data_IF_467682169449
#
_entry.id   IF_467682169449
#
_cell.length_a   1.000
_cell.length_b   1.000
_cell.length_c   1.000
_cell.angle_alpha   90.00
_cell.angle_beta   90.00
_cell.angle_gamma   90.00
#
_symmetry.space_group_name_H-M   'P 1'
#
loop_
_entity.id
_entity.type
_entity.pdbx_description
1 polymer ?
#
# COMPACT_ATOMS: atom_id res chain seq x y z
N UNK A 1 -9.26 -7.04 8.50
CA UNK A 1 -9.12 -6.32 9.28
C UNK A 1 -10.45 -6.84 10.02
N UNK A 2 -11.61 -7.06 9.54
CA UNK A 2 -12.96 -7.73 9.95
C UNK A 2 -13.13 -8.58 11.20
N UNK A 3 -12.09 -9.56 10.37
CA UNK A 3 -11.69 -10.50 10.83
C UNK A 3 -11.19 -10.59 12.44
N UNK A 4 -10.28 -9.55 12.21
CA UNK A 4 -9.62 -9.67 13.49
C UNK A 4 -10.08 -8.41 14.72
N UNK A 5 -11.32 -7.77 14.20
CA UNK A 5 -11.87 -6.95 15.25
C UNK A 5 -12.86 -7.49 15.75
N UNK A 6 -12.96 -8.32 15.37
CA UNK A 6 -14.64 -9.14 16.14
C UNK A 6 -13.93 -10.48 16.71
N UNK A 7 -12.92 -10.91 16.41
CA UNK A 7 -12.10 -11.99 16.94
C UNK A 7 -11.12 -11.34 18.58
N UNK A 8 -10.47 -10.31 18.10
CA UNK A 8 -9.87 -10.23 19.01
C UNK A 8 -9.72 -8.45 19.75
N UNK A 9 -11.04 -7.95 19.24
CA UNK A 9 -11.33 -6.82 20.19
C UNK A 9 -11.93 -6.62 21.15
N UNK A 10 -12.10 -8.09 21.79
CA UNK A 10 -12.75 -8.36 23.17
C UNK A 10 -11.33 -9.51 23.64
N UNK A 11 -11.62 -9.10 25.06
CA UNK A 11 -10.78 -9.95 26.22
C UNK A 11 -11.23 -11.26 26.40
N UNK A 12 -10.81 -11.85 27.36
CA UNK A 12 -11.19 -13.24 27.65
C UNK A 12 -12.53 -13.26 28.86
N UNK A 13 -12.77 -11.99 29.35
CA UNK A 13 -14.31 -11.63 29.81
C UNK A 13 -15.25 -10.84 28.85
N UNK A 14 -14.89 -10.57 27.83
CA UNK A 14 -15.44 -9.92 26.54
C UNK A 14 -15.51 -8.06 26.58
N UNK A 15 -14.50 -7.86 27.47
CA UNK A 15 -14.00 -6.24 27.29
C UNK A 15 -13.95 -6.17 26.30
N UNK A 16 -14.49 -4.91 25.42
CA UNK A 16 -13.86 -4.71 24.48
C UNK A 16 -12.61 -3.58 24.48
N UNK A 17 -11.67 -4.17 23.90
CA UNK A 17 -10.18 -3.94 23.54
C UNK A 17 -10.25 -3.13 22.39
N UNK A 18 -9.57 -1.98 22.47
CA UNK A 18 -8.74 -0.91 21.57
C UNK A 18 -8.37 -1.40 20.54
N UNK A 19 -8.29 -1.68 19.24
CA UNK A 19 -7.82 -2.28 18.58
C UNK A 19 -6.98 -1.00 16.94
N UNK A 20 -5.55 -1.03 16.88
CA UNK A 20 -4.97 -0.47 16.50
C UNK A 20 -4.41 -1.34 14.93
N UNK A 21 -4.15 -0.62 13.89
CA UNK A 21 -3.86 -0.87 12.55
C UNK A 21 -2.60 0.06 12.16
N UNK A 22 -1.48 -0.80 11.78
CA UNK A 22 -0.25 -0.49 11.02
C UNK A 22 -0.26 -0.68 9.58
N UNK A 23 -0.18 -0.06 8.55
CA UNK A 23 -0.05 -0.43 7.32
C UNK A 23 1.41 0.32 6.52
N UNK A 24 2.23 -0.47 5.77
CA UNK A 24 3.45 0.49 5.23
C UNK A 24 3.20 -0.04 3.66
N UNK A 25 3.40 0.84 2.84
CA UNK A 25 3.69 0.81 1.57
C UNK A 25 2.51 0.31 0.84
N UNK A 26 2.44 -0.75 0.21
CA UNK A 26 1.20 -1.40 -0.54
C UNK A 26 -0.01 -2.08 0.98
N UNK A 27 0.60 -2.09 1.53
CA UNK A 27 -0.15 -2.77 2.93
C UNK A 27 -0.89 -1.48 3.69
N UNK A 28 -0.65 -0.71 3.39
CA UNK A 28 -1.01 1.27 3.64
C UNK A 28 -1.88 1.21 2.81
N UNK A 29 -1.57 1.17 1.60
CA UNK A 29 -2.43 1.58 0.68
C UNK A 29 -3.90 1.07 1.11
N UNK A 30 -4.45 -0.48 1.13
CA UNK A 30 -4.36 -1.76 1.64
C UNK A 30 -5.48 -0.88 2.99
N UNK A 31 -5.11 -0.82 3.76
CA UNK A 31 -5.53 0.21 4.83
C UNK A 31 -6.11 1.02 4.69
N UNK A 32 -5.74 2.21 4.34
CA UNK A 32 -6.14 3.04 3.54
C UNK A 32 -7.57 3.25 2.88
N UNK A 33 -7.84 2.38 2.41
CA UNK A 33 -9.43 1.89 1.05
C UNK A 33 -9.47 1.43 1.89
N UNK A 34 -9.27 0.63 3.07
CA UNK A 34 -10.16 -0.35 3.72
C UNK A 34 -11.23 0.81 5.14
N UNK A 35 -10.07 2.14 5.17
CA UNK A 35 -10.86 2.57 6.47
C UNK A 35 -12.05 3.76 5.80
N UNK A 36 -11.42 3.82 4.42
CA UNK A 36 -12.00 5.02 4.04
C UNK A 36 -13.86 4.00 3.31
N UNK A 37 -13.46 2.58 2.93
CA UNK A 37 -14.96 2.18 1.87
C UNK A 37 -15.44 1.41 3.07
N UNK A 38 -15.07 1.20 4.49
CA UNK A 38 -15.81 0.64 5.50
C UNK A 38 -15.97 1.86 6.64
N UNK A 39 -15.70 2.69 6.42
CA UNK A 39 -15.82 4.05 7.78
C UNK A 39 -16.92 3.71 8.69
N UNK A 40 -18.47 3.62 7.96
CA UNK A 40 -19.17 3.41 9.28
C UNK A 40 -19.19 2.43 9.74
N UNK A 41 -18.43 1.00 9.92
CA UNK A 41 -18.27 -0.14 10.55
C UNK A 41 -17.38 0.17 11.26
N UNK A 42 -16.32 1.12 11.72
CA UNK A 42 -15.83 1.50 13.02
C UNK A 42 -14.72 0.39 13.47
N UNK A 43 -14.07 -0.30 12.64
CA UNK A 43 -13.23 -1.57 12.85
C UNK A 43 -12.02 -1.23 13.44
N UNK A 44 -11.38 -0.34 13.27
CA UNK A 44 -10.33 0.38 14.47
C UNK A 44 -10.19 1.86 14.94
N UNK A 45 -10.13 1.90 16.41
CA UNK A 45 -10.29 2.93 16.81
C UNK A 45 -8.84 3.80 16.57
N UNK A 46 -8.03 3.76 15.89
CA UNK A 46 -6.80 4.46 15.16
C UNK A 46 -5.77 3.50 14.25
N UNK A 47 -5.02 4.12 13.20
CA UNK A 47 -4.25 3.79 12.19
C UNK A 47 -3.18 4.96 11.75
N UNK A 48 -1.91 4.02 11.17
CA UNK A 48 -1.09 4.37 11.09
C UNK A 48 -0.48 4.40 8.86
N UNK A 49 -0.56 4.73 8.52
CA UNK A 49 -0.16 4.60 6.95
C UNK A 49 0.63 4.72 6.95
N UNK A 50 2.21 4.10 6.34
CA UNK A 50 3.13 4.37 6.49
C UNK A 50 4.06 4.58 5.38
N UNK A 51 4.65 5.31 4.15
CA UNK A 51 5.33 5.61 3.33
C UNK A 51 4.30 4.58 1.88
N UNK A 52 3.35 4.95 2.16
CA UNK A 52 2.10 4.43 0.90
C UNK A 52 1.60 5.78 -0.06
N UNK A 53 1.98 5.31 -1.40
CA UNK A 53 1.42 6.25 -2.86
C UNK A 53 0.01 6.30 -2.53
N UNK A 54 -0.07 7.62 -2.36
CA UNK A 54 -1.58 8.12 -2.27
C UNK A 54 -1.88 8.41 -3.77
N UNK A 55 -1.66 9.06 -4.51
CA UNK A 55 -1.47 9.19 -5.83
C UNK A 55 -0.62 8.39 -6.53
N UNK A 56 -0.79 6.61 -6.70
CA UNK A 56 -0.39 5.67 -7.45
C UNK A 56 0.14 6.19 -8.74
N UNK A 57 -0.47 6.45 -9.36
CA UNK A 57 0.05 6.85 -10.81
C UNK A 57 0.34 7.90 -10.95
N UNK A 58 1.39 8.88 -9.84
CA UNK A 58 2.58 9.63 -9.94
C UNK A 58 3.58 8.94 -9.51
N UNK A 59 3.73 7.84 -9.31
CA UNK A 59 4.71 6.81 -8.56
C UNK A 59 5.35 6.21 -10.23
N UNK A 60 4.46 6.07 -11.05
CA UNK A 60 4.92 5.24 -12.41
C UNK A 60 5.85 6.11 -13.26
N UNK A 61 5.79 7.36 -13.20
CA UNK A 61 6.43 8.40 -14.14
C UNK A 61 8.16 8.35 -13.18
N UNK A 62 7.89 8.64 -11.82
CA UNK A 62 9.17 8.48 -10.93
C UNK A 62 9.88 7.52 -11.21
N UNK A 63 9.31 6.55 -11.19
CA UNK A 63 9.85 4.62 -10.95
C UNK A 63 10.74 4.54 -12.60
N UNK A 64 10.32 5.11 -13.28
CA UNK A 64 11.02 4.96 -14.91
C UNK A 64 12.58 5.91 -14.63
N UNK A 65 12.83 6.27 -13.51
CA UNK A 65 13.89 7.34 -13.81
C UNK A 65 14.86 7.25 -12.68
N UNK A 66 13.90 6.20 -11.17
CA UNK A 66 14.16 6.26 -10.00
C UNK A 66 15.13 4.55 -10.20
N UNK A 67 16.34 4.94 -9.08
CA UNK A 67 17.14 3.60 -9.26
C UNK A 67 17.84 3.33 -10.58
N UNK A 68 18.00 3.76 -11.09
CA UNK A 68 18.31 3.16 -13.21
C UNK A 68 17.68 2.66 -13.49
N UNK A 69 16.58 2.16 -13.13
CA UNK A 69 15.17 0.91 -13.22
C UNK A 69 15.38 -0.28 -12.82
N UNK A 70 16.54 -0.30 -11.97
CA UNK A 70 16.41 -1.51 -11.05
C UNK A 70 15.52 -1.98 -10.18
N UNK A 71 14.66 -1.03 -9.76
CA UNK A 71 13.36 -1.76 -9.06
C UNK A 71 12.51 -2.43 -10.25
N UNK A 72 12.14 -1.70 -11.10
CA UNK A 72 10.85 -2.35 -12.03
C UNK A 72 11.80 -3.47 -12.55
N UNK A 73 12.89 -4.11 -12.96
CA UNK A 73 13.81 -5.36 -13.42
C UNK A 73 13.36 -5.97 -12.16
N UNK A 74 13.92 -5.88 -10.43
CA UNK A 74 13.64 -6.56 -9.30
C UNK A 74 12.16 -6.97 -8.89
N UNK A 75 10.83 -5.45 -9.15
CA UNK A 75 9.85 -6.34 -9.21
C UNK A 75 9.42 -7.41 -10.41
N UNK A 76 9.71 -7.22 -11.60
CA UNK A 76 9.02 -7.41 -12.64
C UNK A 76 9.44 -9.23 -12.95
N UNK A 77 10.84 -9.27 -12.47
CA UNK A 77 11.53 -10.99 -11.83
C UNK A 77 10.49 -11.36 -10.95
N UNK A 78 10.18 -10.93 -9.48
CA UNK A 78 9.62 -11.45 -8.57
C UNK A 78 8.68 -11.71 -8.52
N UNK A 79 7.24 -10.78 -9.08
CA UNK A 79 6.13 -10.67 -9.83
C UNK A 79 6.16 -12.24 -10.40
N UNK A 80 7.04 -12.40 -11.72
CA UNK A 80 6.96 -13.23 -12.70
C UNK A 80 6.79 -14.60 -11.89
N UNK A 81 8.31 -14.93 -11.21
CA UNK A 81 8.11 -16.00 -10.58
C UNK A 81 7.14 -16.31 -9.71
N UNK A 82 6.33 -15.40 -8.77
CA UNK A 82 5.33 -15.60 -7.95
C UNK A 82 4.09 -16.26 -9.28
N UNK A 83 4.08 -15.43 -10.12
CA UNK A 83 2.92 -16.33 -11.52
C UNK A 83 3.57 -17.87 -11.64
N UNK A 84 4.74 -17.70 -12.01
CA UNK A 84 5.34 -19.43 -12.78
C UNK A 84 5.18 -20.20 -11.92
N UNK A 85 5.20 -20.41 -10.07
CA UNK A 85 5.17 -20.90 -9.13
C UNK A 85 3.77 -21.56 -8.82
N UNK A 86 2.94 -20.30 -9.41
CA UNK A 86 1.03 -21.19 -9.20
C UNK A 86 0.84 -21.20 -10.63
N UNK A 87 1.38 -20.99 -11.58
CA UNK A 87 1.17 -21.38 -13.10
C UNK A 87 0.15 -22.06 -13.07
N UNK A 88 -0.17 -23.69 -12.96
CA UNK A 88 -0.95 -24.50 -13.36
C UNK A 88 -2.19 -23.94 -12.67
N UNK A 89 -2.13 -23.11 -11.53
CA UNK A 89 -3.81 -22.73 -11.51
C UNK A 89 -4.54 -21.52 -11.84
N UNK A 90 -3.04 -20.89 -12.27
CA UNK A 90 -3.84 -18.99 -12.34
C UNK A 90 -3.66 -19.34 -14.08
N UNK A 91 -2.84 -20.03 -14.79
CA UNK A 91 -3.51 -20.18 -16.27
C UNK A 91 -5.16 -20.97 -16.74
N UNK A 92 -5.18 -22.12 -15.69
CA UNK A 92 -6.54 -22.34 -16.04
C UNK A 92 -7.70 -21.26 -16.04
N UNK A 93 -7.23 -20.39 -14.52
CA UNK A 93 -8.29 -19.36 -14.72
C UNK A 93 -8.48 -18.24 -15.82
N UNK A 94 -7.22 -18.23 -15.85
CA UNK A 94 -6.42 -17.02 -16.80
C UNK A 94 -6.91 -17.56 -18.55
N UNK A 95 -6.95 -18.58 -18.68
CA UNK A 95 -7.59 -18.76 -20.25
C UNK A 95 -8.85 -18.92 -20.35
N UNK A 96 -9.40 -19.43 -19.22
CA UNK A 96 -11.25 -19.84 -19.36
C UNK A 96 -12.04 -18.32 -18.75
N UNK A 97 -11.72 -17.61 -18.06
CA UNK A 97 -12.56 -16.18 -17.37
C UNK A 97 -11.81 -15.53 -17.90
N UNK A 98 -10.46 -14.72 -18.68
CA UNK A 98 -10.20 -13.99 -18.93
C UNK A 98 -9.76 -14.02 -20.66
N UNK A 99 -9.79 -14.85 -21.34
CA UNK A 99 -9.05 -15.40 -22.85
C UNK A 99 -7.34 -15.19 -22.66
N UNK A 100 -6.74 -15.29 -21.57
CA UNK A 100 -5.64 -14.55 -21.22
C UNK A 100 -4.42 -16.10 -21.72
N UNK A 101 -3.38 -15.95 -22.58
CA UNK A 101 -2.46 -16.85 -22.67
C UNK A 101 -1.36 -16.10 -21.61
N UNK A 102 -1.61 -16.82 -20.60
CA UNK A 102 -0.79 -16.28 -19.32
C UNK A 102 0.57 -16.55 -19.95
N UNK A 103 1.44 -17.27 -20.69
CA UNK A 103 2.15 -18.53 -20.45
C UNK A 103 2.55 -17.00 -21.66
N UNK A 104 2.22 -16.47 -22.95
CA UNK A 104 2.57 -15.31 -23.80
C UNK A 104 3.27 -14.23 -23.27
N UNK A 105 1.81 -13.93 -21.97
CA UNK A 105 1.66 -12.77 -20.49
C UNK A 105 3.27 -12.78 -20.45
N UNK A 106 3.53 -13.29 -19.70
CA UNK A 106 4.71 -13.66 -18.65
C UNK A 106 6.23 -13.29 -19.65
N UNK A 107 6.14 -14.01 -20.81
CA UNK A 107 7.59 -14.01 -21.68
C UNK A 107 7.09 -12.63 -22.47
N UNK A 108 6.55 -12.23 -23.04
CA UNK A 108 7.03 -10.30 -23.21
C UNK A 108 7.39 -9.33 -21.43
N UNK A 109 6.61 -10.08 -20.43
CA UNK A 109 7.00 -9.36 -19.32
C UNK A 109 8.48 -9.55 -19.22
N UNK A 110 9.02 -10.82 -19.31
CA UNK A 110 10.54 -10.81 -18.98
C UNK A 110 11.31 -10.37 -19.98
N UNK A 111 10.57 -10.11 -21.21
CA UNK A 111 11.38 -9.39 -22.30
C UNK A 111 11.46 -7.61 -21.99
N UNK A 112 10.53 -7.17 -21.85
CA UNK A 112 10.54 -5.86 -21.49
C UNK A 112 11.06 -5.71 -20.30
N UNK A 113 11.09 -6.18 -18.92
CA UNK A 113 11.50 -6.62 -17.92
C UNK A 113 11.33 -4.87 -17.01
N UNK A 114 10.02 -4.85 -17.22
CA UNK A 114 8.79 -3.58 -16.94
C UNK A 114 7.84 -4.09 -15.59
N UNK A 115 7.49 -3.34 -14.93
CA UNK A 115 6.76 -3.67 -14.04
C UNK A 115 5.28 -2.87 -14.86
N UNK A 116 5.34 -1.71 -14.99
CA UNK A 116 3.99 -1.75 -15.88
C UNK A 116 3.24 -2.65 -17.06
N UNK A 117 4.24 -3.33 -17.70
CA UNK A 117 3.75 -4.30 -18.83
C UNK A 117 3.42 -5.58 -17.86
N UNK A 118 4.38 -6.10 -16.72
CA UNK A 118 3.29 -7.15 -16.12
C UNK A 118 1.61 -6.34 -15.42
N UNK A 119 1.63 -5.14 -14.78
CA UNK A 119 0.66 -4.74 -14.76
C UNK A 119 -0.27 -4.69 -15.77
N UNK A 120 -0.42 -4.10 -16.86
CA UNK A 120 -1.21 -4.41 -18.33
C UNK A 120 -1.50 -6.06 -18.83
N UNK A 121 -0.92 -7.07 -18.58
CA UNK A 121 -0.89 -8.11 -19.01
C UNK A 121 -1.41 -9.22 -18.28
N UNK A 122 -1.36 -8.97 -16.64
CA UNK A 122 -1.68 -9.35 -15.57
C UNK A 122 -2.26 -8.93 -14.48
N UNK A 123 -1.76 -8.29 -13.77
CA UNK A 123 -2.53 -7.48 -12.45
C UNK A 123 -3.54 -6.65 -13.03
N UNK A 124 -3.95 -5.82 -14.29
CA UNK A 124 -5.19 -4.93 -14.67
C UNK A 124 -5.95 -6.21 -14.66
N UNK A 125 -5.86 -7.26 -16.01
CA UNK A 125 -6.79 -7.88 -16.23
C UNK A 125 -7.60 -9.29 -15.20
N UNK A 126 -6.63 -9.02 -14.47
CA UNK A 126 -7.09 -10.25 -13.33
C UNK A 126 -8.10 -9.31 -12.05
N UNK A 127 -7.99 -8.12 -12.43
CA UNK A 127 -9.05 -7.25 -11.73
C UNK A 127 -10.11 -6.26 -12.18
N UNK A 128 -10.16 -6.95 -13.64
CA UNK A 128 -11.08 -6.81 -14.24
C UNK A 128 -10.99 -4.84 -14.92
N UNK A 129 -9.37 -4.24 -14.88
CA UNK A 129 -9.01 -3.06 -15.10
C UNK A 129 -8.34 -3.69 -16.61
N UNK A 130 -8.48 -2.05 -17.14
CA UNK A 130 -8.49 -1.86 -18.38
C UNK A 130 -6.79 -1.91 -18.96
N UNK A 131 -6.19 -1.87 -17.60
CA UNK A 131 -4.50 -1.48 -17.71
C UNK A 131 -3.97 -0.75 -16.65
N UNK A 132 -2.74 -0.58 -16.60
CA UNK A 132 -2.07 -0.19 -15.28
C UNK A 132 -2.78 1.40 -14.82
N UNK A 133 -2.78 1.91 -15.60
CA UNK A 133 -3.15 3.21 -14.97
C UNK A 133 -4.88 3.12 -14.32
N UNK A 134 -5.61 2.44 -15.19
CA UNK A 134 -6.77 2.11 -14.76
C UNK A 134 -6.67 1.10 -12.97
N UNK A 135 -5.85 0.28 -13.26
CA UNK A 135 -5.59 -0.28 -12.06
C UNK A 135 -5.03 0.45 -10.80
N UNK A 136 -4.07 1.77 -11.23
CA UNK A 136 -3.73 2.39 -10.02
C UNK A 136 -4.92 3.59 -9.85
N UNK A 137 -5.69 3.79 -10.77
CA UNK A 137 -6.33 5.04 -10.32
C UNK A 137 -7.52 4.12 -9.20
N UNK A 138 -7.77 3.00 -9.35
CA UNK A 138 -8.71 2.42 -8.74
C UNK A 138 -7.92 1.81 -7.38
N UNK A 139 -6.97 1.94 -7.40
CA UNK A 139 -6.32 0.83 -5.95
C UNK A 139 -5.54 2.45 -5.09
N UNK A 140 -5.97 3.36 -5.61
CA UNK A 140 -5.33 4.73 -4.79
C UNK A 140 -6.11 5.07 -3.67
N UNK A 141 -5.67 5.14 -2.54
CA UNK A 141 -6.44 5.72 -1.46
C UNK A 141 -6.50 7.00 -1.69
N UNK A 142 -5.78 7.98 -2.35
CA UNK A 142 -6.32 9.44 -2.51
C UNK A 142 -7.92 9.63 -3.00
N UNK A 143 -8.74 8.98 -3.05
CA UNK A 143 -9.66 8.81 -3.54
C UNK A 143 -10.84 8.20 -2.06
N UNK A 144 -10.25 7.56 -1.12
CA UNK A 144 -10.89 7.33 0.11
C UNK A 144 -10.60 7.81 1.24
N UNK A 145 -9.63 8.85 1.02
CA UNK A 145 -9.06 9.40 2.14
C UNK A 145 -10.02 10.43 2.64
N UNK A 146 -10.69 11.07 2.14
CA UNK A 146 -11.85 12.21 2.21
C UNK A 146 -12.98 11.43 3.01
N UNK A 147 -13.23 9.92 3.07
CA UNK A 147 -14.42 9.12 3.63
C UNK A 147 -13.75 8.43 5.23
N UNK A 148 -12.31 9.15 5.32
CA UNK A 148 -11.96 8.02 6.69
C UNK A 148 -12.62 8.71 7.63
N UNK A 149 -13.06 7.66 8.85
CA UNK A 149 -13.92 7.94 10.13
C UNK A 149 -12.76 8.39 11.39
N UNK A 150 -11.70 7.21 11.01
CA UNK A 150 -10.81 6.63 11.78
C UNK A 150 -10.20 7.57 11.84
N UNK A 151 -9.10 7.98 13.05
CA UNK A 151 -8.56 8.74 13.51
C UNK A 151 -6.49 7.95 12.73
N UNK A 152 -6.26 8.58 11.79
CA UNK A 152 -5.17 7.99 10.80
C UNK A 152 -3.89 8.95 11.07
N UNK A 153 -3.34 8.33 11.16
CA UNK A 153 -1.81 8.87 10.45
C UNK A 153 -0.83 8.76 9.25
N UNK A 154 -0.77 9.41 8.52
CA UNK A 154 -0.13 9.43 7.22
C UNK A 154 1.00 9.87 7.31
N UNK A 155 2.24 8.73 7.16
CA UNK A 155 3.40 9.14 7.52
C UNK A 155 4.05 9.04 6.19
N UNK A 156 5.19 9.96 5.67
CA UNK A 156 5.70 9.90 4.30
C UNK A 156 7.00 10.48 4.49
N UNK A 157 8.23 9.72 3.55
CA UNK A 157 9.39 9.94 3.27
C UNK A 157 9.40 11.43 2.47
N UNK A 158 10.42 12.17 2.51
CA UNK A 158 10.23 13.33 0.89
C UNK A 158 11.41 12.69 0.40
N UNK A 159 12.26 11.92 0.88
CA UNK A 159 13.52 11.34 -0.19
C UNK A 159 13.55 9.98 -0.32
N UNK A 160 11.73 9.64 -0.44
CA UNK A 160 11.54 8.32 -1.04
C UNK A 160 11.80 7.82 -2.29
N UNK A 161 13.02 6.88 -2.42
CA UNK A 161 13.66 6.98 -4.12
C UNK A 161 12.44 5.93 -4.66
N UNK A 162 11.00 5.54 -4.35
CA UNK A 162 10.12 4.85 -4.93
C UNK A 162 8.78 5.52 -5.32
N UNK A 163 8.48 6.32 -4.55
CA UNK A 163 7.22 6.64 -4.40
C UNK A 163 7.27 8.32 -4.87
N UNK A 164 8.59 9.17 -4.56
CA UNK A 164 8.55 10.26 -4.75
C UNK A 164 7.89 11.23 -4.06
N UNK A 165 8.24 12.51 -3.80
CA UNK A 165 7.28 13.26 -2.57
C UNK A 165 6.25 13.90 -3.70
N UNK A 166 6.01 13.82 -5.02
CA UNK A 166 5.03 14.07 -5.53
C UNK A 166 4.06 12.93 -5.35
N UNK A 167 4.15 12.08 -4.87
CA UNK A 167 2.98 11.55 -4.42
C UNK A 167 1.94 11.39 -2.75
N UNK A 168 2.83 12.53 -2.11
CA UNK A 168 1.93 12.99 -1.08
C UNK A 168 1.05 14.60 -1.85
N UNK A 169 -0.22 14.01 -0.81
CA UNK A 169 -1.29 14.64 -0.97
C UNK A 169 -1.58 15.93 0.13
N UNK A 170 -1.27 17.01 0.52
CA UNK A 170 -1.07 17.58 1.66
C UNK A 170 -2.32 17.79 2.04
N UNK A 171 -2.83 18.86 0.53
CA UNK A 171 -4.18 19.22 1.15
C UNK A 171 -5.54 18.28 0.99
N UNK A 172 -5.41 17.12 0.64
CA UNK A 172 -6.33 15.96 0.49
C UNK A 172 -6.10 15.15 2.06
N UNK A 173 -5.06 15.21 2.66
CA UNK A 173 -5.22 14.92 3.84
C UNK A 173 -5.23 15.82 4.93
N UNK A 174 -5.20 17.43 5.06
CA UNK A 174 -5.64 18.32 5.64
C UNK A 174 -7.03 18.37 5.68
N UNK A 175 -7.14 18.07 4.68
CA UNK A 175 -9.27 18.51 4.53
C UNK A 175 -10.10 17.20 5.63
N UNK A 176 -9.31 16.53 5.66
CA UNK A 176 -10.03 15.14 6.68
C UNK A 176 -9.64 15.57 8.57
N UNK A 177 -10.47 16.01 8.75
CA UNK A 177 -10.41 15.94 10.43
C UNK A 177 -9.74 15.23 11.14
N UNK A 178 -10.14 14.21 10.61
CA UNK A 178 -10.02 12.58 10.98
C UNK A 178 -8.22 12.36 10.77
N UNK A 179 -7.91 12.78 9.88
CA UNK A 179 -6.11 12.60 9.74
C UNK A 179 -5.25 13.44 9.21
N UNK A 180 -4.19 13.09 9.97
CA UNK A 180 -2.83 13.85 10.38
C UNK A 180 -2.11 13.43 9.53
N UNK A 181 -0.59 14.08 8.70
CA UNK A 181 0.03 13.86 8.10
C UNK A 181 1.43 14.61 8.56
N UNK A 182 2.20 13.24 8.71
CA UNK A 182 4.10 13.75 8.91
C UNK A 182 4.71 13.25 7.98
N UNK A 183 5.32 14.17 7.73
CA UNK A 183 6.32 14.16 6.69
C UNK A 183 8.12 14.19 7.19
N UNK A 184 8.75 13.30 6.63
CA UNK A 184 10.09 13.45 6.78
C UNK A 184 10.98 13.86 6.00
N UNK A 185 11.84 14.44 6.29
CA UNK A 185 13.15 15.02 4.95
C UNK A 185 13.93 13.59 4.67
N UNK A 186 14.57 13.15 5.57
CA UNK A 186 15.26 11.48 5.24
C UNK A 186 14.76 10.18 6.09
N UNK A 187 14.39 9.47 5.13
CA UNK A 187 14.22 7.91 5.58
C UNK A 187 13.79 6.59 4.69
N UNK A 188 13.73 7.07 3.21
CA UNK A 188 13.96 6.35 2.08
C UNK A 188 12.53 5.87 2.00
N UNK A 189 12.23 4.63 1.44
CA UNK A 189 11.20 3.90 1.45
C UNK A 189 10.53 3.19 2.53
N UNK A 190 11.41 2.33 3.60
CA UNK A 190 11.11 1.67 4.53
C UNK A 190 12.21 2.11 5.37
N UNK A 191 13.51 2.70 4.91
CA UNK A 191 14.80 2.79 5.66
C UNK A 191 14.85 3.53 6.75
N UNK A 192 14.29 3.20 7.79
CA UNK A 192 13.99 4.60 8.98
C UNK A 192 15.23 3.99 9.88
N UNK A 193 16.37 4.02 9.15
CA UNK A 193 17.68 2.98 10.59
C UNK A 193 18.03 4.89 11.07
N UNK A 194 18.38 4.36 12.38
CA UNK A 194 18.60 5.25 12.85
C UNK A 194 20.46 5.73 12.96
N UNK A 195 20.80 4.56 12.51
CA UNK A 195 22.34 5.02 11.86
C UNK A 195 22.79 3.76 11.24
N UNK A 196 23.83 3.93 10.82
CA UNK A 196 24.21 3.06 10.11
C UNK A 196 24.57 1.49 10.38
N UNK A 197 24.76 1.82 11.44
CA UNK A 197 24.93 0.85 12.90
C UNK A 197 23.95 0.19 13.95
N UNK A 198 22.95 1.02 13.77
CA UNK A 198 21.67 0.49 14.27
C UNK A 198 20.40 -0.10 13.96
N UNK A 199 19.98 -1.22 14.68
CA UNK A 199 18.53 -1.69 13.56
C UNK A 199 17.18 -1.19 13.99
N UNK A 200 17.49 0.03 15.24
CA UNK A 200 16.49 1.03 15.65
C UNK A 200 15.77 1.16 14.13
N UNK A 201 14.58 1.19 13.98
CA UNK A 201 13.62 1.66 13.27
C UNK A 201 12.67 2.83 13.55
N UNK A 202 13.45 4.41 13.56
CA UNK A 202 12.83 5.53 14.42
C UNK A 202 11.42 5.52 14.18
N UNK A 203 10.81 5.38 12.97
CA UNK A 203 9.65 5.34 12.57
C UNK A 203 8.07 5.01 13.53
N UNK A 204 8.77 4.13 13.86
CA UNK A 204 8.00 3.41 15.26
C UNK A 204 7.75 4.24 16.52
N UNK A 205 8.52 4.96 16.52
CA UNK A 205 8.20 5.71 17.81
C UNK A 205 7.31 6.98 17.62
N UNK A 206 7.19 7.41 16.53
CA UNK A 206 6.06 8.84 16.42
C UNK A 206 4.56 7.87 15.86
N UNK A 207 5.34 7.14 15.42
CA UNK A 207 3.85 5.98 14.74
C UNK A 207 3.17 5.21 16.47
N UNK A 208 3.73 4.60 17.13
CA UNK A 208 3.18 4.21 18.48
C UNK A 208 2.99 5.28 19.19
N UNK A 209 3.26 6.45 19.39
CA UNK A 209 3.04 7.84 20.55
C UNK A 209 1.59 8.19 19.85
N UNK A 210 1.57 8.34 18.50
CA UNK A 210 0.00 8.72 17.82
C UNK A 210 -1.01 7.62 18.36
N UNK A 211 -0.65 5.79 17.97
CA UNK A 211 -2.03 5.12 18.37
C UNK A 211 -2.17 5.46 20.11
N UNK A 212 -0.75 5.63 20.84
CA UNK A 212 -1.38 5.76 22.12
C UNK A 212 -1.85 7.24 22.78
N UNK A 213 -1.75 7.99 21.80
CA UNK A 213 -2.78 9.17 22.06
C UNK A 213 -4.25 8.77 21.86
N UNK A 214 -4.55 8.10 21.59
CA UNK A 214 -5.77 7.72 21.35
C UNK A 214 -6.90 6.89 21.94
N UNK A 215 -5.51 6.27 22.82
CA UNK A 215 -5.95 5.64 23.92
C UNK A 215 -6.97 6.15 25.49
N UNK A 216 -7.73 5.99 25.51
CA UNK A 216 -8.59 6.20 26.96
C UNK A 216 -9.02 5.36 27.85
N UNK A 217 -8.00 4.53 28.05
CA UNK A 217 -7.81 3.11 29.24
C UNK A 217 -6.71 3.79 30.08
#
# INVERSE_FOLDING_TARGET
VCVVSQRYGQDSQGNKRKVFAIGASLGGTLLANALGDYADEHLLDAACVVNTPLKVWEMTDFLKTSMNGAYNLHMSRGMSKLVESNFPLLDAHFKKELGIDLREALNKVKEEKSQLVFDDLITAPFFGRKGHLDLYRWTACYYRIPKIQTPTMFMSNLDDPILGEQSIDYEMVRNNPNCVLATNRIGGHLGYHSSLFSLDVWFMQPVLSFLESQRDD
#
